data_IF_296084478054
#
_entry.id   IF_296084478054
#
_cell.length_a   1.000
_cell.length_b   1.000
_cell.length_c   1.000
_cell.angle_alpha   90.00
_cell.angle_beta   90.00
_cell.angle_gamma   90.00
#
_symmetry.space_group_name_H-M   'P 1'
#
loop_
_entity.id
_entity.type
_entity.pdbx_description
1 polymer ?
#
# COMPACT_ATOMS: atom_id res chain seq x y z
N UNK A 1 -15.58 8.35 1.05
CA UNK A 1 -15.26 7.07 0.64
C UNK A 1 -15.24 5.64 1.77
N UNK A 2 -15.80 5.10 1.40
CA UNK A 2 -15.60 3.82 2.66
C UNK A 2 -14.39 2.72 2.87
N UNK A 3 -13.89 2.47 1.23
CA UNK A 3 -12.63 1.72 1.03
C UNK A 3 -11.10 3.15 1.77
N UNK A 4 -11.35 4.18 1.06
CA UNK A 4 -10.33 5.74 1.85
C UNK A 4 -10.52 5.17 3.39
N UNK A 5 -11.67 5.31 3.72
CA UNK A 5 -12.05 5.24 5.47
C UNK A 5 -11.33 4.41 6.00
N UNK A 6 -11.28 2.82 5.26
CA UNK A 6 -11.12 2.01 6.40
C UNK A 6 -9.41 2.03 6.10
N UNK A 7 -8.56 2.17 4.74
CA UNK A 7 -7.45 2.35 4.48
C UNK A 7 -6.56 3.38 5.27
N UNK A 8 -7.15 4.32 5.54
CA UNK A 8 -6.79 5.54 6.41
C UNK A 8 -6.81 5.26 7.82
N UNK A 9 -7.48 3.85 8.24
CA UNK A 9 -7.34 3.35 10.15
C UNK A 9 -6.29 2.40 9.88
N UNK A 10 -5.71 2.06 8.98
CA UNK A 10 -5.03 1.00 8.71
C UNK A 10 -3.35 1.18 9.30
N UNK A 11 -3.01 1.12 9.93
CA UNK A 11 -1.19 1.25 10.55
C UNK A 11 -0.38 1.17 9.16
N UNK A 12 0.37 2.32 9.45
CA UNK A 12 1.28 2.02 8.04
C UNK A 12 2.06 1.18 8.04
N UNK A 13 2.37 0.26 8.97
CA UNK A 13 3.25 -1.06 9.38
C UNK A 13 2.39 -1.94 8.42
N UNK A 14 1.08 -2.64 8.51
CA UNK A 14 0.51 -3.10 7.89
C UNK A 14 0.28 -3.09 6.38
N UNK A 15 -0.23 -1.69 6.16
CA UNK A 15 0.03 -1.37 4.51
C UNK A 15 1.56 -1.25 4.41
N UNK A 16 2.67 -1.15 4.81
CA UNK A 16 3.92 -1.85 4.48
C UNK A 16 4.06 -3.28 3.88
N UNK A 17 3.00 -4.17 5.03
CA UNK A 17 3.05 -5.59 4.52
C UNK A 17 2.41 -6.00 4.03
N UNK A 18 1.44 -5.34 3.46
CA UNK A 18 0.57 -5.44 2.51
C UNK A 18 1.05 -5.17 1.07
N UNK A 19 1.79 -4.11 0.93
CA UNK A 19 2.89 -3.67 -0.27
C UNK A 19 3.49 -4.70 -0.78
N UNK A 20 4.52 -4.94 0.61
CA UNK A 20 5.48 -6.19 0.18
C UNK A 20 5.28 -7.56 -0.25
N UNK A 21 3.97 -7.44 0.43
CA UNK A 21 3.18 -9.05 -0.12
C UNK A 21 2.55 -9.40 -1.89
N UNK A 22 2.09 -7.92 -1.97
CA UNK A 22 1.50 -7.86 -3.25
C UNK A 22 2.84 -7.61 -4.41
N UNK A 23 3.69 -6.94 -3.57
CA UNK A 23 5.20 -6.72 -4.63
C UNK A 23 5.80 -8.12 -4.88
N UNK A 24 5.66 -8.89 -3.72
CA UNK A 24 6.30 -10.36 -3.92
C UNK A 24 5.82 -11.38 -4.73
N UNK A 25 4.44 -11.55 -5.07
CA UNK A 25 3.32 -12.46 -5.21
C UNK A 25 2.81 -11.40 -6.65
N UNK A 26 2.44 -10.57 -6.88
CA UNK A 26 2.02 -10.14 -7.86
C UNK A 26 2.38 -8.45 -8.58
N UNK A 27 3.56 -8.22 -8.71
CA UNK A 27 4.19 -7.30 -8.96
C UNK A 27 3.94 -6.57 -9.87
N UNK A 28 3.10 -7.30 -10.88
CA UNK A 28 2.45 -6.31 -12.35
C UNK A 28 1.15 -5.72 -11.55
N UNK A 29 0.39 -6.24 -10.68
CA UNK A 29 -0.21 -5.04 -9.95
C UNK A 29 0.04 -4.09 -8.57
N UNK A 30 1.45 -4.21 -8.20
CA UNK A 30 1.99 -3.03 -7.37
C UNK A 30 2.58 -2.04 -8.00
N UNK A 31 2.97 -2.40 -9.36
CA UNK A 31 3.10 -1.20 -10.20
C UNK A 31 2.23 -0.08 -10.56
N UNK A 32 0.74 -1.00 -10.66
CA UNK A 32 -0.05 -0.22 -10.88
C UNK A 32 -0.98 0.87 -9.89
N UNK A 33 -0.55 0.42 -8.17
CA UNK A 33 -0.79 1.23 -7.96
C UNK A 33 -0.14 2.13 -7.37
N UNK A 34 -0.59 3.49 -6.64
CA UNK A 34 0.55 4.79 -6.84
C UNK A 34 1.60 4.81 -7.91
N UNK A 35 1.35 4.15 -9.21
CA UNK A 35 2.37 4.77 -9.77
C UNK A 35 1.39 6.09 -11.22
N UNK A 36 0.52 6.79 -10.70
CA UNK A 36 -0.31 7.93 -11.13
C UNK A 36 0.27 9.34 -11.05
N UNK A 37 -0.58 10.22 -11.80
CA UNK A 37 -0.23 11.35 -11.57
C UNK A 37 -1.68 12.23 -11.43
N UNK A 38 -2.32 11.80 -10.69
CA UNK A 38 -3.87 12.21 -10.61
C UNK A 38 -3.75 12.85 -8.79
N UNK A 39 -3.01 12.40 -7.97
CA UNK A 39 -3.05 12.96 -6.46
C UNK A 39 -2.15 14.48 -6.90
N UNK A 40 -2.37 15.80 -6.05
CA UNK A 40 -1.66 16.83 -6.07
C UNK A 40 -0.57 16.20 -5.55
N UNK A 41 0.29 16.49 -6.02
CA UNK A 41 1.79 16.00 -5.93
C UNK A 41 2.80 17.11 -5.40
N UNK A 42 2.79 18.92 -5.66
CA UNK A 42 3.00 19.77 -5.42
C UNK A 42 2.22 21.01 -4.94
N UNK A 43 2.44 21.67 -4.10
CA UNK A 43 1.97 22.85 -3.38
C UNK A 43 1.36 23.43 -4.44
N UNK A 44 2.01 24.15 -5.50
CA UNK A 44 1.84 25.35 -6.44
C UNK A 44 2.16 24.45 -7.86
N UNK A 45 0.99 25.04 -8.63
CA UNK A 45 1.38 24.50 -10.25
C UNK A 45 1.02 22.90 -10.47
N UNK A 46 1.38 22.34 -11.59
CA UNK A 46 1.33 20.68 -11.84
C UNK A 46 2.57 19.94 -11.00
N UNK A 47 2.12 18.48 -10.85
CA UNK A 47 3.40 17.73 -10.54
C UNK A 47 4.65 16.95 -11.61
N UNK A 48 4.15 18.38 -13.09
CA UNK A 48 5.59 18.01 -14.12
C UNK A 48 6.89 17.47 -13.88
N UNK A 49 7.50 17.77 -12.92
CA UNK A 49 8.84 18.00 -12.11
C UNK A 49 8.91 16.63 -11.40
N UNK A 50 8.17 16.10 -10.53
CA UNK A 50 7.90 15.18 -10.03
C UNK A 50 7.95 13.83 -10.22
N UNK A 51 9.26 13.25 -10.26
CA UNK A 51 9.63 11.74 -10.56
C UNK A 51 9.55 10.79 -9.72
N UNK A 52 9.61 10.83 -8.58
CA UNK A 52 9.87 10.01 -7.38
C UNK A 52 9.12 10.17 -6.05
N UNK A 53 9.81 9.17 -5.29
CA UNK A 53 9.31 9.54 -3.77
C UNK A 53 10.35 9.59 -2.58
N UNK A 54 9.71 10.27 -1.58
CA UNK A 54 10.97 10.75 -0.52
C UNK A 54 9.97 10.74 0.74
N UNK A 55 10.86 10.90 1.78
CA UNK A 55 9.85 11.16 3.16
C UNK A 55 10.01 12.56 3.07
N UNK A 56 8.70 12.65 4.17
CA UNK A 56 8.41 14.65 4.26
C UNK A 56 9.91 15.15 5.17
N UNK A 57 10.01 16.59 4.76
CA UNK A 57 11.20 17.11 5.31
C UNK A 57 12.46 16.96 4.32
N UNK A 58 12.28 16.13 3.41
CA UNK A 58 13.62 16.14 2.39
C UNK A 58 14.11 17.36 1.75
N UNK A 59 14.71 18.01 1.14
CA UNK A 59 14.93 18.80 0.51
C UNK A 59 15.41 17.91 -0.79
N UNK A 60 14.33 18.50 -1.65
CA UNK A 60 14.19 18.09 -2.99
C UNK A 60 13.09 18.66 -3.82
N UNK A 61 13.41 18.70 -4.98
CA UNK A 61 13.05 19.68 -6.02
C UNK A 61 11.67 18.61 -6.88
N UNK A 62 12.52 16.97 -6.91
CA UNK A 62 11.90 16.82 -8.10
C UNK A 62 10.86 15.81 -7.48
N UNK A 63 10.87 15.22 -5.99
CA UNK A 63 9.88 14.00 -5.64
C UNK A 63 9.05 14.86 -4.76
N UNK A 64 8.06 13.70 -3.90
CA UNK A 64 6.67 13.69 -3.65
C UNK A 64 6.74 12.86 -2.21
N UNK A 65 5.91 13.19 -1.38
CA UNK A 65 5.43 11.81 -0.11
C UNK A 65 3.90 11.27 -0.62
N UNK A 66 3.42 11.63 -1.79
CA UNK A 66 2.34 11.65 -2.15
C UNK A 66 1.93 10.41 -3.30
N UNK A 67 1.00 9.25 -3.07
CA UNK A 67 1.09 8.30 -3.46
C UNK A 67 0.32 8.72 -5.08
N UNK A 68 0.52 8.48 -6.24
CA UNK A 68 0.42 8.87 -7.34
C UNK A 68 0.09 10.56 -7.41
N UNK A 69 1.37 10.65 -6.71
CA UNK A 69 1.35 12.27 -6.86
C UNK A 69 2.43 12.69 -8.19
N UNK A 70 2.77 12.23 -9.08
CA UNK A 70 3.85 12.42 -9.97
C UNK A 70 3.29 13.22 -11.30
N UNK A 71 4.37 13.44 -11.75
CA UNK A 71 4.06 14.05 -12.96
C UNK A 71 3.53 13.23 -14.52
N UNK A 72 2.52 13.65 -14.90
CA UNK A 72 1.55 12.89 -15.57
C UNK A 72 2.60 12.09 -16.77
N UNK A 73 3.12 12.68 -17.13
CA UNK A 73 4.37 12.19 -18.00
C UNK A 73 5.53 11.08 -17.83
N UNK A 74 5.67 11.07 -16.52
CA UNK A 74 6.53 10.25 -15.92
C UNK A 74 5.87 9.16 -14.96
N UNK A 75 4.53 9.34 -14.80
CA UNK A 75 3.88 8.05 -14.17
C UNK A 75 3.64 6.60 -15.28
N UNK A 76 3.79 5.81 -14.53
CA UNK A 76 3.91 4.48 -15.21
C UNK A 76 5.37 4.06 -15.95
N UNK A 77 5.88 4.95 -15.82
CA UNK A 77 7.11 4.30 -16.56
C UNK A 77 8.74 4.32 -15.64
N UNK A 78 8.65 4.36 -14.77
CA UNK A 78 9.62 3.84 -13.81
C UNK A 78 9.40 3.09 -12.75
N UNK A 79 8.13 2.09 -12.82
CA UNK A 79 7.89 1.00 -11.72
C UNK A 79 7.87 1.22 -10.60
N UNK A 80 7.18 2.49 -9.92
CA UNK A 80 7.43 2.85 -8.63
C UNK A 80 6.41 2.00 -7.75
N UNK A 81 5.44 1.96 -8.21
CA UNK A 81 4.18 1.67 -7.38
C UNK A 81 3.85 1.53 -5.98
N UNK A 82 3.42 0.85 -5.53
CA UNK A 82 2.75 0.88 -4.03
C UNK A 82 4.47 0.47 -2.66
N UNK A 83 4.82 -0.39 -3.45
CA UNK A 83 6.39 -1.12 -2.92
C UNK A 83 7.13 0.25 -2.59
N UNK A 84 7.69 0.90 -3.34
CA UNK A 84 8.19 1.63 -3.52
C UNK A 84 8.04 2.97 -3.24
N UNK A 85 6.76 2.99 -3.37
CA UNK A 85 5.76 4.25 -2.30
C UNK A 85 6.11 3.91 -0.69
N UNK A 86 5.38 2.57 -0.09
CA UNK A 86 5.89 2.51 1.39
C UNK A 86 6.67 2.57 1.65
N UNK A 87 8.04 2.22 0.63
CA UNK A 87 9.39 2.40 1.84
C UNK A 87 10.05 3.91 1.16
N UNK A 88 9.68 4.22 0.04
CA UNK A 88 10.59 5.51 -0.21
C UNK A 88 10.05 6.95 0.97
N UNK A 89 9.09 6.29 0.79
CA UNK A 89 8.00 7.79 2.20
C UNK A 89 7.84 7.20 3.45
N UNK A 90 8.83 6.38 4.04
CA UNK A 90 8.47 5.94 5.16
C UNK A 90 7.76 5.47 6.31
N UNK A 91 6.68 4.91 5.66
CA UNK A 91 5.09 4.61 6.14
C UNK A 91 5.55 3.63 7.08
N UNK A 92 6.34 2.77 7.42
CA UNK A 92 6.40 1.51 8.19
C UNK A 92 7.21 2.35 9.40
N UNK A 93 7.82 3.52 9.44
CA UNK A 93 7.93 4.53 10.80
C UNK A 93 7.43 4.76 10.97
N UNK A 94 6.09 5.03 10.43
CA UNK A 94 4.88 6.08 11.04
C UNK A 94 4.29 6.95 10.62
N UNK A 95 5.64 7.40 9.15
CA UNK A 95 5.53 8.86 8.31
C UNK A 95 4.54 9.01 7.41
N UNK A 96 3.97 9.79 6.65
CA UNK A 96 3.73 10.25 5.48
C UNK A 96 2.27 9.05 5.30
N UNK A 97 1.91 8.58 5.70
CA UNK A 97 0.73 7.88 6.30
C UNK A 97 -0.55 8.27 7.39
N UNK A 98 -1.83 8.05 7.14
CA UNK A 98 -2.48 7.95 5.97
C UNK A 98 -2.60 9.48 4.84
N UNK A 99 -1.92 10.53 4.98
CA UNK A 99 -1.89 12.16 4.99
C UNK A 99 0.04 11.78 4.94
N UNK A 100 0.47 12.29 3.35
CA UNK A 100 1.40 12.60 3.30
C UNK A 100 1.81 13.94 2.77
N UNK A 101 3.58 14.48 2.72
CA UNK A 101 3.60 15.51 2.29
C UNK A 101 3.98 15.54 0.56
N UNK A 102 3.73 17.14 -0.07
CA UNK A 102 3.52 17.76 -1.20
C UNK A 102 5.01 18.63 -0.95
N UNK A 103 5.50 18.74 -2.64
CA UNK A 103 6.58 19.46 -2.33
C UNK A 103 6.01 20.86 -3.11
N UNK A 104 6.96 21.84 -2.02
CA UNK A 104 6.63 23.48 -2.26
C UNK A 104 7.38 23.95 -3.31
N UNK A 105 8.26 23.26 -3.96
CA UNK A 105 9.22 23.71 -5.15
C UNK A 105 10.69 23.29 -4.46
N UNK A 106 11.45 23.25 -3.74
CA UNK A 106 12.86 23.14 -2.97
C UNK A 106 12.49 21.71 -2.14
N UNK A 107 11.71 21.44 -1.10
CA UNK A 107 11.27 21.07 0.01
C UNK A 107 10.06 19.96 -0.44
N UNK A 108 9.93 18.58 0.29
CA UNK A 108 9.06 17.89 1.04
C UNK A 108 8.16 18.16 1.95
N UNK A 109 7.83 19.38 2.18
CA UNK A 109 7.79 19.54 3.44
C UNK A 109 6.18 20.26 3.75
N UNK A 110 5.18 20.57 2.94
CA UNK A 110 4.34 21.07 3.18
C UNK A 110 3.06 19.88 3.31
N UNK A 111 2.45 19.85 4.38
CA UNK A 111 1.32 18.55 4.73
C UNK A 111 0.23 18.86 3.15
N UNK A 112 -0.53 17.50 2.66
CA UNK A 112 -1.05 17.17 1.73
C UNK A 112 -2.61 17.24 2.78
N UNK A 113 -3.78 16.88 1.47
CA UNK A 113 -5.30 16.46 2.23
C UNK A 113 -4.91 15.61 2.76
N UNK A 114 -5.53 16.15 3.75
CA UNK A 114 -6.33 14.93 4.73
C UNK A 114 -6.63 13.62 4.21
N UNK A 115 -5.76 12.72 4.55
CA UNK A 115 -5.85 11.16 4.01
C UNK A 115 -5.54 10.72 2.78
N UNK A 116 -4.64 11.84 2.06
CA UNK A 116 -4.63 11.67 0.62
C UNK A 116 -3.77 10.56 0.17
N UNK A 117 -3.16 9.89 1.18
CA UNK A 117 -2.36 8.80 0.22
C UNK A 117 -2.81 7.66 0.72
N UNK A 118 -4.41 7.89 1.47
CA UNK A 118 -5.44 6.43 1.64
C UNK A 118 -6.42 6.76 0.46
N UNK A 119 -6.79 8.11 0.32
CA UNK A 119 -7.47 8.15 -1.00
C UNK A 119 -6.95 7.81 -2.36
N UNK A 120 -5.71 8.07 -2.66
CA UNK A 120 -4.59 7.81 -3.84
C UNK A 120 -5.07 6.66 -3.62
N UNK A 121 -4.21 5.50 -2.74
CA UNK A 121 -4.70 3.93 -2.98
C UNK A 121 -5.65 3.27 -3.02
N UNK A 122 -6.79 4.23 -2.32
CA UNK A 122 -8.17 3.66 -2.55
C UNK A 122 -8.31 4.04 -4.23
N UNK A 123 -8.68 5.13 -4.66
CA UNK A 123 -8.77 5.36 -6.17
C UNK A 123 -7.87 4.23 -6.80
N UNK A 124 -6.65 4.03 -6.94
CA UNK A 124 -6.09 3.37 -7.56
C UNK A 124 -6.68 1.51 -7.86
N UNK A 125 -6.83 1.46 -6.37
CA UNK A 125 -7.12 -0.01 -6.07
C UNK A 125 -8.73 0.04 -7.13
N UNK A 126 -9.57 0.68 -7.25
CA UNK A 126 -10.68 0.79 -7.84
C UNK A 126 -10.88 1.33 -9.19
N UNK A 127 -9.90 1.85 -9.83
CA UNK A 127 -9.78 2.24 -11.23
C UNK A 127 -8.86 1.41 -11.91
N UNK A 128 -7.63 1.16 -11.72
CA UNK A 128 -6.50 1.09 -12.71
C UNK A 128 -6.56 -0.81 -12.41
N UNK A 129 -7.63 -1.52 -11.64
CA UNK A 129 -6.79 -2.76 -11.26
C UNK A 129 -8.45 -3.51 -12.42
N UNK A 130 -8.58 -4.59 -13.21
CA UNK A 130 -9.43 -5.43 -13.51
C UNK A 130 -10.16 -6.01 -12.27
N UNK A 131 -11.37 -6.53 -12.33
CA UNK A 131 -12.03 -7.03 -11.36
C UNK A 131 -11.17 -8.40 -11.02
N UNK A 132 -10.50 -9.34 -11.80
CA UNK A 132 -9.71 -10.25 -11.10
C UNK A 132 -8.63 -9.44 -10.00
N UNK A 133 -7.86 -9.15 -10.73
CA UNK A 133 -6.94 -8.16 -9.94
C UNK A 133 -6.86 -7.40 -8.48
N UNK A 134 -8.45 -7.05 -8.48
CA UNK A 134 -9.88 -6.38 -7.31
C UNK A 134 -9.55 -7.65 -6.82
N UNK A 135 -10.05 -8.63 -6.80
CA UNK A 135 -10.42 -9.92 -5.74
C UNK A 135 -9.02 -10.07 -5.45
N UNK A 136 -8.13 -10.16 -5.85
CA UNK A 136 -6.99 -10.80 -5.77
C UNK A 136 -6.30 -9.59 -4.08
N UNK A 137 -6.48 -8.36 -4.61
CA UNK A 137 -5.99 -7.45 -3.68
C UNK A 137 -6.80 -7.69 -2.67
N UNK A 138 -8.45 -7.67 -2.45
CA UNK A 138 -8.96 -7.81 -1.68
C UNK A 138 -8.79 -9.06 -1.09
N UNK A 139 -8.24 -10.26 -1.18
CA UNK A 139 -7.99 -11.40 -0.86
C UNK A 139 -6.60 -11.16 0.19
N UNK A 140 -6.00 -10.34 -0.32
CA UNK A 140 -4.16 -10.25 0.43
C UNK A 140 -4.83 -8.94 1.25
N UNK A 141 -5.27 -7.82 0.95
CA UNK A 141 -5.74 -6.72 2.47
C UNK A 141 -6.38 -7.64 3.80
N UNK A 142 -7.06 -8.56 3.15
CA UNK A 142 -8.02 -9.43 4.21
C UNK A 142 -6.56 -10.28 4.86
N UNK A 143 -5.96 -11.02 4.48
CA UNK A 143 -4.98 -11.80 5.16
C UNK A 143 -3.76 -10.96 5.52
N UNK A 144 -3.65 -10.01 5.04
CA UNK A 144 -2.41 -9.08 5.96
C UNK A 144 -2.63 -7.83 7.23
N UNK A 145 -4.17 -7.47 6.42
CA UNK A 145 -4.67 -6.34 7.74
C UNK A 145 -5.43 -6.86 8.87
N UNK A 146 -5.83 -7.76 8.75
CA UNK A 146 -7.35 -8.38 9.79
C UNK A 146 -6.94 -9.85 10.34
N UNK A 147 -5.46 -9.87 10.56
CA UNK A 147 -4.54 -11.07 10.54
C UNK A 147 -5.23 -12.36 10.05
N UNK A 148 -4.85 -12.88 9.01
CA UNK A 148 -4.83 -14.18 8.70
C UNK A 148 -4.51 -15.55 9.56
N UNK A 149 -5.00 -14.90 10.96
CA UNK A 149 -4.55 -16.69 12.00
C UNK A 149 -5.62 -17.83 10.99
N UNK A 150 -5.57 -17.78 9.56
CA UNK A 150 -6.35 -19.37 9.50
C UNK A 150 -5.57 -20.52 10.12
N UNK A 151 -6.14 -20.69 11.43
CA UNK A 151 -6.25 -21.94 12.15
C UNK A 151 -7.06 -23.01 11.74
N UNK A 152 -6.55 -23.54 10.27
CA UNK A 152 -6.77 -24.93 9.85
C UNK A 152 -5.76 -25.75 10.38
N UNK A 153 -6.71 -26.13 11.29
CA UNK A 153 -6.24 -27.92 11.63
C UNK A 153 -7.41 -27.99 12.73
N UNK A 154 -8.79 -28.05 11.91
CA UNK A 154 -10.02 -29.31 11.97
C UNK A 154 -9.45 -30.39 11.60
N UNK A 155 -9.23 -31.41 12.97
CA UNK A 155 -9.43 -32.93 12.27
C UNK A 155 -8.80 -33.68 11.66
N UNK A 156 -8.05 -34.27 12.65
CA UNK A 156 -7.88 -36.25 12.62
C UNK A 156 -8.44 -36.36 13.72
N UNK A 157 -9.46 -37.12 13.08
CA UNK A 157 -10.18 -38.31 14.32
C UNK A 157 -9.98 -39.83 13.91
N UNK A 158 -9.97 -40.16 14.31
CA UNK A 158 -10.28 -41.37 14.91
C UNK A 158 -9.02 -42.34 14.48
N UNK A 159 -8.30 -43.01 15.32
CA UNK A 159 -7.37 -44.34 15.75
C UNK A 159 -8.22 -44.42 17.41
N UNK A 160 -8.80 -44.90 18.11
CA UNK A 160 -9.30 -45.56 19.36
C UNK A 160 -8.16 -46.75 19.45
N UNK A 161 -7.54 -46.18 20.00
CA UNK A 161 -6.32 -47.20 20.72
C UNK A 161 -7.05 -47.80 21.91
N UNK A 162 -8.09 -48.53 21.84
CA UNK A 162 -8.27 -49.26 22.95
C UNK A 162 -7.75 -50.53 22.58
N UNK A 163 -6.27 -51.06 23.19
CA UNK A 163 -5.72 -52.34 23.48
C UNK A 163 -5.79 -52.69 25.01
N UNK A 164 -6.48 -53.35 24.86
CA UNK A 164 -6.74 -54.14 26.57
C UNK A 164 -5.86 -55.23 26.42
N UNK A 165 -4.43 -55.01 27.14
CA UNK A 165 -3.80 -55.78 26.79
C UNK A 165 -3.19 -56.74 28.44
N UNK A 166 -4.51 -57.49 28.99
CA UNK A 166 -4.38 -57.96 29.74
C UNK A 166 -4.54 -60.11 29.74
N UNK A 167 -3.33 -60.45 28.86
CA UNK A 167 -2.97 -61.77 29.22
C UNK A 167 -1.62 -62.01 29.13
N UNK A 168 -1.66 -62.36 30.00
CA UNK A 168 -0.48 -63.58 31.01
C UNK A 168 0.15 -63.29 32.37
#
# INVERSE_FOLDING_TARGET
DKLTAALAKTSGKDIVQFANALGISHSGIDKKVCDGGHARGKKSGDNGSLADYTDGGASQTNKTAQCSGMGTGKAGKRGLGLTEFVNKTKVGEGKNWPTGYVNDGDNVNVLGDTNGNAEAVAKDLVQELTPEEKTIVAGLLAKTIEGGEVVEIRAVSSTSVMVNACYD
#
